data_IF_072493246670
#
_entry.id   IF_072493246670
#
_cell.length_a   1.000
_cell.length_b   1.000
_cell.length_c   1.000
_cell.angle_alpha   90.00
_cell.angle_beta   90.00
_cell.angle_gamma   90.00
#
_symmetry.space_group_name_H-M   'P 1'
#
loop_
_entity.id
_entity.type
_entity.pdbx_description
1 polymer ?
#
# COMPACT_ATOMS: atom_id res chain seq x y z
N UNK A 1 54.08 -13.93 -42.50
CA UNK A 1 53.21 -14.13 -42.57
C UNK A 1 52.33 -15.53 -43.01
N UNK A 2 52.28 -15.95 -42.17
CA UNK A 2 51.54 -18.08 -42.11
C UNK A 2 49.74 -17.25 -41.73
N UNK A 3 49.25 -17.55 -43.08
CA UNK A 3 47.56 -17.52 -43.15
C UNK A 3 47.75 -19.29 -42.07
N UNK A 4 46.67 -18.96 -41.33
CA UNK A 4 46.22 -19.95 -40.66
C UNK A 4 45.02 -20.27 -41.24
N UNK A 5 45.10 -21.62 -41.88
CA UNK A 5 44.17 -22.23 -42.19
C UNK A 5 42.50 -21.59 -41.61
N UNK A 6 41.30 -21.83 -42.51
CA UNK A 6 40.19 -21.40 -42.28
C UNK A 6 39.05 -22.47 -42.13
N UNK A 7 39.95 -24.21 -42.25
CA UNK A 7 39.11 -25.43 -42.30
C UNK A 7 39.38 -26.22 -41.23
N UNK A 8 39.05 -25.44 -40.10
CA UNK A 8 39.14 -26.41 -38.98
C UNK A 8 38.45 -25.62 -37.49
N UNK A 9 37.75 -24.44 -37.54
CA UNK A 9 37.15 -24.04 -36.72
C UNK A 9 35.48 -24.78 -36.68
N UNK A 10 35.35 -26.17 -36.29
CA UNK A 10 34.55 -26.84 -36.38
C UNK A 10 33.54 -26.61 -34.34
N UNK A 11 32.59 -26.50 -34.15
CA UNK A 11 31.58 -26.85 -33.11
C UNK A 11 31.83 -25.63 -32.17
N UNK A 12 33.44 -25.45 -31.64
CA UNK A 12 33.28 -24.48 -30.38
C UNK A 12 33.90 -23.07 -30.30
N UNK A 13 34.39 -22.29 -31.36
CA UNK A 13 34.25 -21.18 -31.68
C UNK A 13 34.17 -20.25 -32.81
N UNK A 14 33.57 -19.36 -32.33
CA UNK A 14 33.15 -18.27 -33.84
C UNK A 14 33.72 -17.04 -34.17
N UNK A 15 33.41 -16.47 -34.93
CA UNK A 15 34.79 -14.46 -35.51
C UNK A 15 33.06 -13.80 -34.89
N UNK A 16 33.10 -13.10 -34.10
CA UNK A 16 32.54 -12.05 -33.89
C UNK A 16 32.27 -10.72 -35.13
N UNK A 17 31.09 -11.25 -35.63
CA UNK A 17 31.18 -9.63 -36.84
C UNK A 17 30.76 -8.26 -36.47
N UNK A 18 30.87 -7.67 -35.16
CA UNK A 18 30.91 -6.40 -34.60
C UNK A 18 32.93 -6.18 -34.41
N UNK A 19 33.24 -7.05 -33.69
CA UNK A 19 34.94 -7.18 -33.32
C UNK A 19 36.16 -7.44 -34.28
N UNK A 20 35.33 -8.51 -35.00
CA UNK A 20 36.72 -9.15 -36.10
C UNK A 20 36.96 -10.28 -35.02
N UNK A 21 36.96 -10.74 -33.47
CA UNK A 21 38.00 -11.72 -33.00
C UNK A 21 37.28 -13.15 -33.01
N UNK A 22 37.96 -13.94 -33.29
CA UNK A 22 37.72 -14.83 -32.75
C UNK A 22 37.62 -15.43 -31.82
N UNK A 23 36.21 -16.11 -31.35
CA UNK A 23 35.87 -16.16 -29.43
C UNK A 23 35.37 -17.56 -29.24
N UNK A 24 35.33 -18.28 -27.82
CA UNK A 24 34.48 -19.63 -27.78
C UNK A 24 32.85 -19.04 -27.79
N UNK A 25 31.69 -20.12 -28.03
CA UNK A 25 30.44 -19.90 -28.70
C UNK A 25 29.92 -19.48 -27.07
N UNK A 26 30.86 -19.78 -25.78
CA UNK A 26 30.05 -19.05 -24.49
C UNK A 26 30.01 -17.73 -24.70
N UNK A 27 30.96 -17.32 -25.11
CA UNK A 27 30.77 -15.51 -25.08
C UNK A 27 29.80 -15.17 -26.52
N UNK A 28 29.13 -15.88 -26.78
CA UNK A 28 27.84 -15.10 -27.70
C UNK A 28 26.90 -15.31 -26.76
N UNK A 29 25.78 -14.83 -26.52
CA UNK A 29 24.68 -14.93 -26.77
C UNK A 29 23.76 -15.89 -27.53
N UNK A 30 23.11 -17.04 -26.27
CA UNK A 30 22.38 -17.74 -27.23
C UNK A 30 20.76 -17.35 -28.70
N UNK A 31 20.51 -17.70 -29.52
CA UNK A 31 19.70 -17.13 -30.39
C UNK A 31 19.18 -18.40 -31.36
N UNK A 32 18.19 -18.70 -30.72
CA UNK A 32 17.17 -20.51 -31.29
C UNK A 32 17.11 -20.04 -32.56
N UNK A 33 17.40 -18.88 -33.60
CA UNK A 33 16.75 -19.30 -34.81
C UNK A 33 18.14 -19.05 -35.76
N UNK A 34 19.23 -18.98 -34.92
CA UNK A 34 20.51 -19.24 -35.52
C UNK A 34 20.97 -20.93 -35.91
N UNK A 35 21.73 -21.01 -37.22
CA UNK A 35 22.17 -22.12 -37.22
C UNK A 35 22.79 -22.92 -36.34
N UNK A 36 23.74 -22.30 -35.54
CA UNK A 36 24.17 -22.34 -34.68
C UNK A 36 24.09 -21.94 -32.89
N UNK A 37 22.75 -21.75 -32.83
CA UNK A 37 22.13 -21.56 -31.98
C UNK A 37 22.87 -20.47 -30.89
N UNK A 38 23.79 -19.16 -31.68
CA UNK A 38 23.92 -18.29 -31.18
C UNK A 38 24.12 -17.14 -32.14
N UNK A 39 24.01 -15.89 -31.06
CA UNK A 39 24.43 -14.79 -31.73
C UNK A 39 25.40 -14.71 -32.82
N UNK A 40 25.19 -13.34 -33.97
CA UNK A 40 26.74 -13.51 -34.69
C UNK A 40 27.89 -12.49 -34.06
N UNK A 41 27.40 -11.59 -33.19
CA UNK A 41 28.50 -10.74 -32.23
C UNK A 41 28.44 -11.20 -31.05
N UNK A 42 29.35 -11.00 -30.36
CA UNK A 42 30.19 -11.67 -28.83
C UNK A 42 28.95 -10.18 -27.40
N UNK A 43 28.78 -11.21 -26.34
CA UNK A 43 28.61 -10.58 -25.08
C UNK A 43 28.92 -8.90 -24.93
N UNK A 44 30.07 -9.18 -25.22
CA UNK A 44 30.71 -7.50 -25.03
C UNK A 44 30.33 -6.82 -26.05
N UNK A 45 30.39 -7.11 -27.34
CA UNK A 45 29.57 -6.15 -28.43
C UNK A 45 27.99 -5.84 -27.91
N UNK A 46 27.09 -6.75 -27.72
CA UNK A 46 26.40 -6.56 -27.37
C UNK A 46 25.45 -5.87 -26.42
N UNK A 47 26.59 -5.67 -25.65
CA UNK A 47 26.35 -4.53 -24.33
C UNK A 47 26.86 -3.41 -24.51
N UNK A 48 27.99 -3.59 -25.03
CA UNK A 48 27.94 -1.58 -26.19
C UNK A 48 27.03 -1.41 -27.02
N UNK A 49 26.43 -2.11 -27.74
CA UNK A 49 25.71 -1.26 -28.56
C UNK A 49 24.30 -1.57 -27.72
N UNK A 50 23.81 -1.90 -26.72
CA UNK A 50 22.64 -2.01 -25.73
C UNK A 50 22.91 -0.42 -24.80
N UNK A 51 24.43 -0.26 -24.32
CA UNK A 51 25.10 1.31 -24.06
C UNK A 51 24.49 2.16 -24.95
N UNK A 52 25.14 2.22 -26.38
CA UNK A 52 24.76 3.42 -27.33
C UNK A 52 23.37 3.69 -27.54
N UNK A 53 22.61 2.41 -27.78
CA UNK A 53 21.04 2.74 -27.66
C UNK A 53 20.08 3.26 -26.84
N UNK A 54 20.72 3.14 -24.99
CA UNK A 54 20.42 4.22 -24.04
C UNK A 54 20.72 5.65 -24.25
N UNK A 55 21.67 5.75 -24.52
CA UNK A 55 22.67 7.06 -24.71
C UNK A 55 21.81 8.04 -25.83
N UNK A 56 21.31 6.96 -27.21
CA UNK A 56 20.83 7.85 -28.47
C UNK A 56 19.10 8.18 -27.80
N UNK A 57 18.34 7.68 -26.30
CA UNK A 57 17.18 7.69 -25.99
C UNK A 57 16.53 6.74 -26.36
N UNK A 58 16.88 5.33 -27.21
CA UNK A 58 16.22 4.35 -28.00
C UNK A 58 16.05 3.46 -26.82
N UNK A 59 14.67 2.58 -27.14
CA UNK A 59 15.12 1.09 -26.53
C UNK A 59 16.17 0.20 -26.31
N UNK A 60 16.59 0.12 -25.25
CA UNK A 60 18.08 -1.14 -25.39
C UNK A 60 17.39 -2.43 -25.85
N UNK A 61 16.66 -2.83 -25.83
CA UNK A 61 15.98 -4.17 -26.53
C UNK A 61 17.13 -3.85 -27.92
N UNK A 62 17.82 -4.65 -28.33
CA UNK A 62 18.42 -5.03 -29.59
C UNK A 62 17.45 -4.92 -31.02
N UNK A 63 17.84 -4.30 -31.80
CA UNK A 63 16.74 -4.19 -32.98
C UNK A 63 15.53 -3.30 -32.62
N UNK A 64 14.79 -2.80 -31.26
CA UNK A 64 13.55 -1.95 -31.14
C UNK A 64 13.51 -0.69 -31.76
N UNK A 65 12.69 -0.27 -32.98
CA UNK A 65 12.97 1.18 -33.48
C UNK A 65 12.52 2.24 -32.08
N UNK A 66 11.71 1.90 -31.21
CA UNK A 66 11.17 2.62 -30.15
C UNK A 66 12.26 3.59 -29.19
N UNK A 67 11.90 5.00 -28.88
CA UNK A 67 12.28 5.29 -27.70
C UNK A 67 12.18 4.40 -26.08
N UNK A 68 13.05 5.26 -25.60
CA UNK A 68 12.92 4.47 -24.10
C UNK A 68 11.98 5.49 -23.47
N UNK A 69 11.06 4.80 -22.70
CA UNK A 69 10.10 6.10 -21.36
C UNK A 69 10.78 6.51 -21.07
N UNK A 70 10.21 7.71 -20.22
CA UNK A 70 10.88 8.95 -19.37
C UNK A 70 11.77 7.91 -18.41
N UNK A 71 13.07 8.40 -18.09
CA UNK A 71 13.60 8.02 -16.85
C UNK A 71 13.82 6.41 -17.05
N UNK A 72 13.46 5.65 -18.09
CA UNK A 72 13.70 4.19 -18.27
C UNK A 72 14.55 3.79 -18.86
N UNK A 73 15.15 2.61 -19.43
CA UNK A 73 16.06 1.89 -20.63
C UNK A 73 15.33 1.35 -21.58
N UNK A 74 14.15 0.88 -22.06
CA UNK A 74 13.26 0.66 -22.52
C UNK A 74 11.81 1.01 -22.84
N UNK A 75 11.50 0.46 -23.89
CA UNK A 75 10.09 1.71 -24.12
C UNK A 75 9.06 0.70 -23.55
N UNK A 76 7.64 1.48 -23.41
CA UNK A 76 6.99 1.06 -22.61
C UNK A 76 6.08 0.29 -23.47
N UNK A 77 5.84 -0.28 -24.17
CA UNK A 77 5.83 -1.61 -24.89
C UNK A 77 6.73 -2.67 -24.17
N UNK A 78 7.76 -2.51 -24.64
CA UNK A 78 8.80 -3.51 -23.43
C UNK A 78 8.79 -3.61 -22.15
N UNK A 79 8.16 -2.33 -21.74
CA UNK A 79 8.37 -2.43 -19.87
C UNK A 79 6.62 -3.47 -19.46
N UNK A 80 5.91 -3.26 -20.32
CA UNK A 80 4.75 -3.87 -20.29
C UNK A 80 4.58 -5.59 -20.69
N UNK A 81 5.51 -5.59 -21.44
CA UNK A 81 5.51 -7.17 -21.70
C UNK A 81 6.56 -7.64 -20.53
N UNK A 82 7.64 -7.39 -19.88
CA UNK A 82 8.35 -7.68 -18.70
C UNK A 82 7.37 -7.20 -17.23
N UNK A 83 6.06 -6.54 -17.41
CA UNK A 83 5.15 -6.43 -16.20
C UNK A 83 4.34 -8.00 -16.08
N UNK A 84 4.33 -8.26 -17.36
CA UNK A 84 3.40 -9.63 -17.66
C UNK A 84 4.06 -10.94 -17.67
N UNK A 85 5.42 -11.01 -17.90
CA UNK A 85 6.42 -11.84 -17.51
C UNK A 85 6.48 -11.69 -16.17
N UNK A 86 7.13 -10.95 -15.82
CA UNK A 86 7.08 -10.50 -13.66
C UNK A 86 5.45 -11.09 -13.23
N UNK A 87 4.42 -10.58 -13.32
CA UNK A 87 3.16 -11.09 -12.91
C UNK A 87 3.06 -12.58 -12.73
N UNK A 88 3.44 -13.17 -14.36
CA UNK A 88 2.93 -14.66 -14.84
C UNK A 88 4.08 -15.67 -13.54
N UNK A 89 5.34 -15.21 -13.69
CA UNK A 89 6.20 -15.54 -12.91
C UNK A 89 6.45 -16.07 -11.56
N UNK A 90 5.72 -14.59 -10.84
CA UNK A 90 5.15 -14.55 -9.57
C UNK A 90 4.30 -15.22 -9.01
N UNK A 91 3.36 -15.58 -10.00
CA UNK A 91 2.09 -15.99 -10.07
C UNK A 91 2.50 -18.08 -9.29
N UNK A 92 3.00 -17.94 -11.03
CA UNK A 92 3.69 -19.68 -10.56
C UNK A 92 4.37 -19.86 -9.45
N UNK A 93 5.65 -19.22 -8.82
CA UNK A 93 5.73 -19.09 -7.63
C UNK A 93 4.99 -19.17 -6.39
N UNK A 94 3.91 -18.72 -6.10
CA UNK A 94 3.12 -18.49 -5.55
C UNK A 94 2.29 -20.10 -5.63
N UNK A 95 1.91 -20.70 -6.74
CA UNK A 95 0.66 -21.58 -7.15
C UNK A 95 1.83 -22.89 -6.65
N UNK A 96 3.11 -23.10 -6.66
CA UNK A 96 4.14 -23.61 -6.36
C UNK A 96 4.08 -23.62 -4.89
N UNK A 97 4.01 -23.07 -4.13
CA UNK A 97 4.00 -22.36 -2.53
C UNK A 97 5.15 -21.74 -2.32
N UNK A 98 6.15 -21.60 -3.37
CA UNK A 98 7.63 -20.41 -2.95
C UNK A 98 6.52 -19.11 -2.41
N UNK A 99 8.17 -18.56 -1.69
CA UNK A 99 7.94 -16.94 -1.48
C UNK A 99 7.68 -16.24 -3.09
N UNK A 100 6.66 -15.23 -3.06
CA UNK A 100 6.49 -14.32 -4.13
C UNK A 100 7.61 -13.51 -4.77
N UNK A 101 8.52 -13.41 -3.80
CA UNK A 101 9.73 -12.59 -4.21
C UNK A 101 10.59 -13.08 -5.32
N UNK A 102 11.12 -12.35 -6.19
CA UNK A 102 11.80 -12.60 -7.02
C UNK A 102 13.24 -13.51 -6.56
N UNK A 103 13.62 -14.88 -6.85
CA UNK A 103 15.01 -15.43 -6.65
C UNK A 103 14.74 -15.67 -5.07
N UNK A 104 13.84 -15.64 -4.27
CA UNK A 104 13.84 -16.19 -3.14
C UNK A 104 13.75 -17.61 -3.06
N UNK A 105 14.50 -18.46 -2.06
CA UNK A 105 14.27 -19.87 -2.55
C UNK A 105 13.31 -20.53 -1.23
N UNK A 106 12.75 -19.99 -0.59
CA UNK A 106 12.22 -20.08 0.56
C UNK A 106 10.66 -20.48 0.53
N UNK A 107 9.86 -21.23 1.01
CA UNK A 107 8.80 -21.71 1.05
C UNK A 107 7.67 -19.91 1.93
N UNK A 108 6.44 -19.83 0.91
CA UNK A 108 6.10 -19.27 1.75
C UNK A 108 4.82 -19.21 3.00
N UNK A 109 4.59 -18.50 4.13
CA UNK A 109 3.56 -18.61 5.31
C UNK A 109 2.61 -19.42 4.98
N UNK A 110 1.78 -20.61 5.25
CA UNK A 110 0.73 -20.64 5.42
C UNK A 110 -0.32 -19.56 5.17
N UNK A 111 -1.41 -19.52 4.30
CA UNK A 111 -2.12 -18.74 4.24
C UNK A 111 -1.75 -17.27 3.59
N UNK A 112 -0.52 -17.16 3.41
CA UNK A 112 0.36 -15.89 2.73
C UNK A 112 0.62 -16.06 1.41
N UNK A 113 1.63 -15.16 0.96
CA UNK A 113 2.25 -15.16 -0.59
C UNK A 113 3.89 -14.77 -0.34
N UNK A 114 4.48 -14.87 0.75
CA UNK A 114 5.78 -14.45 1.21
C UNK A 114 6.23 -15.54 2.77
N UNK A 115 7.77 -15.50 2.52
CA UNK A 115 8.40 -16.67 3.43
C UNK A 115 8.05 -15.58 5.03
N UNK A 116 8.40 -16.28 5.88
CA UNK A 116 8.25 -15.40 7.27
C UNK A 116 9.58 -14.18 7.24
N UNK A 117 10.53 -14.30 6.43
CA UNK A 117 11.53 -13.38 6.33
C UNK A 117 11.23 -12.04 5.73
N UNK A 118 10.90 -12.42 4.66
CA UNK A 118 10.35 -11.16 3.61
C UNK A 118 8.80 -10.44 4.21
N UNK A 119 8.20 -11.66 5.47
CA UNK A 119 6.84 -11.08 5.72
C UNK A 119 7.33 -9.74 7.21
N UNK A 120 8.57 -10.38 7.90
CA UNK A 120 9.00 -9.71 9.24
C UNK A 120 9.32 -8.64 8.70
N UNK A 121 10.74 -8.38 7.25
CA UNK A 121 11.31 -6.95 6.50
C UNK A 121 10.33 -5.91 6.20
N UNK A 122 9.23 -6.80 5.68
CA UNK A 122 8.06 -6.22 5.36
C UNK A 122 7.13 -5.64 6.67
N UNK A 123 7.09 -5.99 7.64
CA UNK A 123 6.52 -5.81 9.25
C UNK A 123 7.32 -4.05 9.67
N UNK A 124 8.62 -4.56 9.55
CA UNK A 124 9.61 -3.58 9.96
C UNK A 124 9.62 -2.27 8.92
N UNK A 125 9.67 -2.50 7.66
CA UNK A 125 9.70 -1.79 6.73
C UNK A 125 8.23 -0.55 7.03
N UNK A 126 7.15 -1.44 7.04
CA UNK A 126 5.72 -0.45 7.20
C UNK A 126 5.84 -0.08 9.02
N UNK A 127 6.44 -0.08 9.95
CA UNK A 127 6.37 -0.01 11.54
C UNK A 127 7.19 1.72 10.60
N UNK A 128 8.69 1.57 10.02
CA UNK A 128 9.59 2.97 10.22
C UNK A 128 8.84 3.41 9.32
N UNK A 129 7.87 3.28 8.00
CA UNK A 129 7.27 3.97 7.22
C UNK A 129 6.13 4.64 8.33
N UNK A 130 5.35 4.16 8.85
CA UNK A 130 4.44 4.63 10.03
C UNK A 130 5.02 5.95 10.77
N UNK A 131 6.02 5.63 11.45
CA UNK A 131 6.48 6.53 12.23
C UNK A 131 6.92 7.68 11.75
N UNK A 132 7.84 7.51 10.31
CA UNK A 132 8.11 8.11 9.83
C UNK A 132 7.07 9.46 9.09
N UNK A 133 5.90 8.92 9.09
CA UNK A 133 4.73 9.58 8.30
C UNK A 133 3.86 10.16 9.64
N UNK A 134 4.03 9.76 11.05
CA UNK A 134 4.05 10.81 12.06
C UNK A 134 4.27 11.29 12.74
N UNK A 135 5.80 11.59 12.65
CA UNK A 135 6.87 12.64 12.86
C UNK A 135 6.92 14.30 12.10
N UNK A 136 6.17 13.70 10.64
CA UNK A 136 6.31 14.96 10.22
C UNK A 136 5.28 16.05 10.78
N UNK A 137 5.98 17.24 10.35
CA UNK A 137 5.49 18.70 10.70
C UNK A 137 4.10 19.16 9.87
N UNK A 138 3.36 19.97 10.11
CA UNK A 138 2.18 20.29 10.00
C UNK A 138 2.31 20.95 8.05
N UNK A 139 3.35 21.52 8.27
CA UNK A 139 3.94 22.11 6.76
C UNK A 139 4.40 21.03 6.06
N UNK A 140 5.08 20.21 6.38
CA UNK A 140 5.09 19.03 5.54
C UNK A 140 4.50 18.53 5.34
N UNK A 141 2.92 17.56 5.67
CA UNK A 141 1.99 17.49 5.55
C UNK A 141 1.06 18.24 4.85
N UNK A 142 1.10 19.77 4.58
CA UNK A 142 0.24 20.87 3.51
C UNK A 142 0.86 20.61 2.49
N UNK A 143 2.45 20.22 2.62
CA UNK A 143 3.17 20.00 1.27
C UNK A 143 2.64 18.68 0.40
N UNK A 144 2.73 17.99 1.40
CA UNK A 144 2.24 16.65 0.61
C UNK A 144 1.10 16.44 0.27
N UNK A 145 -0.17 16.86 1.00
CA UNK A 145 -0.79 17.66 0.62
C UNK A 145 -1.53 18.14 -0.68
N UNK A 146 -0.73 19.11 -1.22
CA UNK A 146 -1.21 19.89 -2.31
C UNK A 146 -0.30 19.34 -3.50
N UNK A 147 0.81 18.59 -3.01
CA UNK A 147 1.68 17.88 -4.18
C UNK A 147 1.15 16.73 -4.44
N UNK A 148 -0.03 16.12 -3.70
CA UNK A 148 -0.76 14.84 -3.84
C UNK A 148 -2.10 14.87 -4.64
N UNK A 149 -2.40 16.42 -4.66
CA UNK A 149 -3.87 16.53 -4.52
C UNK A 149 -3.71 18.31 -4.96
N UNK A 150 -3.29 18.87 -6.13
CA UNK A 150 -2.90 19.86 -6.66
C UNK A 150 -4.41 20.74 -6.62
N UNK A 151 -5.55 20.04 -7.11
CA UNK A 151 -6.68 20.49 -7.24
C UNK A 151 -7.89 21.02 -5.84
N UNK A 152 -7.35 20.73 -4.66
CA UNK A 152 -7.89 21.09 -3.05
C UNK A 152 -8.99 19.71 -3.18
N UNK A 153 -8.95 18.54 -3.92
CA UNK A 153 -10.10 17.45 -4.00
C UNK A 153 -9.17 16.01 -3.24
N UNK A 154 -9.84 15.71 -2.66
CA UNK A 154 -9.65 14.15 -2.10
C UNK A 154 -10.82 13.19 -2.67
N UNK A 155 -10.33 11.88 -2.88
CA UNK A 155 -11.59 11.11 -3.71
C UNK A 155 -11.87 10.30 -2.27
N UNK A 156 -12.79 9.90 -1.75
CA UNK A 156 -13.16 8.96 -1.02
C UNK A 156 -13.56 8.10 -1.50
N UNK A 157 -12.67 6.94 -0.93
CA UNK A 157 -13.18 5.47 -0.81
C UNK A 157 -14.13 4.69 -1.17
N UNK A 158 -14.98 5.20 -0.48
CA UNK A 158 -16.34 4.20 -0.13
C UNK A 158 -17.38 4.61 -1.51
N UNK A 159 -17.87 6.27 -1.73
CA UNK A 159 -18.55 6.86 -1.92
C UNK A 159 -18.19 7.65 -3.37
N UNK A 160 -16.99 6.93 -3.74
CA UNK A 160 -16.14 7.46 -5.09
C UNK A 160 -15.90 9.39 -5.53
N UNK A 161 -16.90 9.89 -4.29
CA UNK A 161 -17.13 11.46 -4.86
C UNK A 161 -15.65 11.81 -4.73
N UNK A 162 -15.34 13.64 -5.45
CA UNK A 162 -13.59 14.39 -5.17
C UNK A 162 -14.83 15.18 -4.43
N UNK A 163 -14.15 15.59 -3.39
CA UNK A 163 -14.55 16.21 -2.13
C UNK A 163 -13.65 17.01 -1.49
N UNK A 164 -13.87 18.32 -1.11
CA UNK A 164 -12.94 19.37 -0.01
C UNK A 164 -12.26 18.55 1.02
N UNK A 165 -10.97 18.99 1.51
CA UNK A 165 -10.25 18.13 2.30
C UNK A 165 -10.92 18.37 4.02
N UNK A 166 -11.59 19.17 4.40
CA UNK A 166 -12.65 19.21 5.41
C UNK A 166 -13.49 18.36 5.46
N UNK A 167 -13.92 17.50 4.59
CA UNK A 167 -15.04 16.43 4.41
C UNK A 167 -14.99 15.13 5.09
N UNK A 168 -13.12 15.36 5.23
CA UNK A 168 -12.48 14.09 5.65
C UNK A 168 -11.66 14.56 7.16
N UNK A 169 -11.69 13.71 7.88
CA UNK A 169 -11.46 13.15 9.37
C UNK A 169 -9.50 13.57 9.12
N UNK A 170 -9.26 13.96 10.10
CA UNK A 170 -7.09 14.03 10.13
C UNK A 170 -6.62 12.60 10.45
N UNK A 171 -5.52 12.61 9.80
CA UNK A 171 -4.46 11.09 9.85
C UNK A 171 -3.43 11.38 9.92
N UNK A 172 -2.44 12.02 10.85
CA UNK A 172 -1.35 12.09 10.27
C UNK A 172 -0.56 10.96 9.68
N UNK A 173 -0.55 10.00 10.05
CA UNK A 173 -0.32 8.80 9.21
C UNK A 173 -0.38 8.72 8.20
N UNK A 174 -1.02 9.14 7.31
CA UNK A 174 -1.79 9.31 5.79
C UNK A 174 -1.08 10.46 5.26
N UNK A 175 0.03 9.76 3.72
CA UNK A 175 0.44 10.79 3.27
C UNK A 175 -0.19 12.23 3.03
N UNK A 176 -1.33 12.22 2.72
CA UNK A 176 -2.56 14.08 2.74
C UNK A 176 -2.31 14.72 3.88
N UNK A 177 -2.37 13.88 5.27
CA UNK A 177 -2.58 14.19 6.56
C UNK A 177 -4.41 13.74 7.04
N UNK A 178 -4.94 13.37 5.91
CA UNK A 178 -6.58 12.70 5.70
C UNK A 178 -6.81 11.53 5.83
N UNK A 179 -7.83 11.33 6.39
CA UNK A 179 -8.72 9.90 6.17
C UNK A 179 -9.13 9.53 4.95
N UNK A 180 -8.91 8.29 4.22
CA UNK A 180 -9.23 7.90 3.42
C UNK A 180 -10.69 7.67 2.65
N UNK A 181 -11.87 7.84 3.64
CA UNK A 181 -13.21 7.80 3.85
C UNK A 181 -13.77 9.79 4.08
N UNK A 182 -14.60 9.42 3.60
CA UNK A 182 -15.14 11.02 3.85
C UNK A 182 -15.93 10.82 5.35
N UNK A 183 -16.19 12.05 6.29
CA UNK A 183 -16.73 11.90 7.16
C UNK A 183 -18.03 11.02 7.56
N UNK A 184 -18.71 11.81 6.63
CA UNK A 184 -19.90 10.77 6.18
C UNK A 184 -20.17 9.29 5.98
N UNK A 185 -19.27 9.21 5.24
CA UNK A 185 -19.19 7.34 4.65
C UNK A 185 -18.41 6.67 5.97
N UNK A 186 -17.62 7.26 6.62
CA UNK A 186 -17.35 6.92 8.06
C UNK A 186 -18.05 6.70 8.98
N UNK A 187 -18.85 8.10 9.35
CA UNK A 187 -19.83 8.14 10.28
C UNK A 187 -21.48 6.88 9.95
N UNK A 188 -20.97 6.98 8.36
CA UNK A 188 -22.18 5.87 8.38
C UNK A 188 -21.60 3.70 8.37
N UNK A 189 -20.67 4.18 8.68
CA UNK A 189 -20.17 3.11 8.69
C UNK A 189 -19.92 2.17 10.07
N UNK A 190 -19.51 3.09 11.08
CA UNK A 190 -19.79 3.26 12.65
C UNK A 190 -21.29 3.03 12.86
N UNK A 191 -22.32 3.44 12.26
CA UNK A 191 -23.77 3.46 13.00
C UNK A 191 -24.14 1.82 12.25
N UNK A 192 -23.70 1.64 11.09
CA UNK A 192 -24.01 -0.02 10.14
C UNK A 192 -23.45 -0.97 11.28
N UNK A 193 -22.28 -0.56 12.37
CA UNK A 193 -21.64 -1.47 12.91
C UNK A 193 -22.18 -1.10 14.10
N UNK A 194 -23.21 -0.38 15.02
CA UNK A 194 -23.62 0.12 16.19
C UNK A 194 -25.02 -0.89 16.57
N UNK A 195 -26.01 -0.19 15.46
CA UNK A 195 -27.35 -0.32 14.88
C UNK A 195 -27.38 -1.80 15.55
N UNK A 196 -27.03 -3.26 15.16
CA UNK A 196 -27.59 -4.29 15.82
C UNK A 196 -28.22 -4.35 16.96
N UNK A 197 -26.76 -3.77 18.08
CA UNK A 197 -26.53 -4.16 18.88
C UNK A 197 -27.61 -3.04 19.68
N UNK A 198 -27.81 -1.88 18.97
CA UNK A 198 -29.10 -0.80 19.75
C UNK A 198 -30.18 -1.17 19.32
N UNK A 199 -30.83 -1.81 18.93
CA UNK A 199 -32.24 -2.20 18.30
C UNK A 199 -32.60 -3.42 19.26
N UNK A 200 -31.15 -4.48 19.85
CA UNK A 200 -31.16 -5.54 20.89
C UNK A 200 -31.59 -4.84 21.98
N UNK A 201 -31.38 -3.61 22.28
CA UNK A 201 -31.24 -2.78 23.55
C UNK A 201 -32.37 -2.18 23.75
N UNK A 202 -32.90 -1.93 22.65
CA UNK A 202 -33.68 -0.47 22.61
C UNK A 202 -33.75 1.18 22.60
N UNK A 203 -31.94 1.10 22.51
CA UNK A 203 -31.42 2.04 22.63
C UNK A 203 -31.68 3.14 21.44
N UNK A 204 -32.69 3.73 20.77
CA UNK A 204 -32.53 5.14 20.07
C UNK A 204 -32.72 6.43 20.39
N UNK A 205 -32.51 6.41 21.66
CA UNK A 205 -32.71 8.07 22.41
C UNK A 205 -30.93 8.13 22.65
N UNK A 206 -30.23 9.48 22.81
CA UNK A 206 -28.75 10.14 23.43
C UNK A 206 -29.10 9.19 24.58
N UNK A 207 -28.15 8.31 24.55
CA UNK A 207 -27.54 7.46 25.96
C UNK A 207 -27.53 8.68 27.14
N UNK A 208 -26.97 9.90 26.79
CA UNK A 208 -26.71 10.98 28.01
C UNK A 208 -28.01 11.78 28.81
N UNK A 209 -28.97 11.81 27.47
CA UNK A 209 -29.59 12.86 28.04
C UNK A 209 -31.40 12.64 27.63
N UNK A 210 -31.57 11.64 27.14
CA UNK A 210 -32.94 10.57 26.48
C UNK A 210 -33.37 11.64 25.31
N UNK A 211 -33.01 12.71 24.27
CA UNK A 211 -33.00 13.35 23.64
C UNK A 211 -32.94 12.41 22.27
N UNK A 212 -33.08 12.74 20.81
CA UNK A 212 -33.02 12.31 19.94
C UNK A 212 -31.86 12.30 19.52
N UNK A 213 -30.62 11.14 19.23
CA UNK A 213 -29.56 11.16 18.79
C UNK A 213 -29.65 11.34 17.21
N UNK A 214 -27.80 12.05 17.21
CA UNK A 214 -27.29 12.51 15.76
C UNK A 214 -26.47 11.92 15.35
N UNK A 215 -25.63 11.38 16.49
CA UNK A 215 -24.23 11.13 16.31
C UNK A 215 -23.68 9.85 16.92
N UNK A 216 -22.92 9.00 16.35
CA UNK A 216 -22.60 7.95 16.77
C UNK A 216 -21.02 8.16 17.64
N UNK A 217 -21.29 8.42 18.90
CA UNK A 217 -20.54 8.69 19.72
C UNK A 217 -19.13 7.31 20.41
N UNK A 218 -17.97 7.71 20.39
CA UNK A 218 -17.40 6.48 21.04
C UNK A 218 -17.20 6.69 22.77
N UNK A 219 -17.90 6.20 23.06
CA UNK A 219 -17.56 5.95 24.49
C UNK A 219 -16.36 6.37 25.15
N UNK A 220 -15.44 5.27 25.74
CA UNK A 220 -14.16 5.85 25.65
C UNK A 220 -13.69 6.10 24.17
N UNK A 221 -13.08 7.37 24.14
CA UNK A 221 -12.70 8.08 22.62
C UNK A 221 -11.49 7.64 22.51
N UNK A 222 -11.58 7.73 20.87
CA UNK A 222 -10.50 7.14 19.88
C UNK A 222 -9.13 7.91 20.72
N UNK A 223 -8.88 9.06 20.91
CA UNK A 223 -7.63 9.79 21.50
C UNK A 223 -7.12 9.04 22.75
N UNK A 224 -7.91 7.95 23.25
CA UNK A 224 -7.71 7.46 24.63
C UNK A 224 -7.84 5.79 24.20
N UNK A 225 -7.76 5.38 22.64
CA UNK A 225 -7.28 3.99 22.48
C UNK A 225 -8.83 3.49 22.63
N UNK A 226 -10.07 4.26 22.62
CA UNK A 226 -11.08 3.62 22.04
C UNK A 226 -11.08 2.96 20.95
N UNK A 227 -11.86 1.92 20.73
CA UNK A 227 -12.38 1.20 19.79
C UNK A 227 -13.36 1.50 18.76
N UNK A 228 -13.27 1.02 17.35
CA UNK A 228 -14.90 0.82 16.86
C UNK A 228 -15.51 -0.50 17.04
N UNK A 229 -15.16 -0.88 18.14
CA UNK A 229 -16.24 -2.04 19.08
C UNK A 229 -17.62 -1.75 19.00
N UNK A 230 -18.78 -2.45 18.40
CA UNK A 230 -20.17 -2.02 18.64
C UNK A 230 -20.85 -1.74 20.29
N UNK A 231 -19.52 -2.68 21.26
CA UNK A 231 -19.77 -2.22 22.79
C UNK A 231 -19.37 -0.45 22.95
N UNK A 232 -18.26 0.08 22.70
CA UNK A 232 -17.51 1.01 22.52
C UNK A 232 -18.96 2.25 21.76
N UNK A 233 -19.44 2.04 21.34
CA UNK A 233 -20.89 2.83 19.98
C UNK A 233 -21.94 3.10 20.65
N UNK A 234 -22.19 4.76 20.92
CA UNK A 234 -23.59 4.85 21.67
C UNK A 234 -24.29 6.19 21.32
N UNK A 235 -25.21 5.96 20.95
CA UNK A 235 -26.14 6.81 20.17
C UNK A 235 -26.38 8.48 21.02
N UNK A 236 -25.36 9.05 20.16
CA UNK A 236 -25.62 10.51 21.06
C UNK A 236 -26.32 11.52 19.98
N UNK A 237 -26.79 12.38 20.97
CA UNK A 237 -27.20 14.24 20.47
C UNK A 237 -25.76 14.75 20.52
N UNK A 238 -26.22 15.85 18.48
CA UNK A 238 -24.82 16.49 18.70
C UNK A 238 -24.46 17.70 19.91
N UNK A 239 -25.33 18.22 20.90
CA UNK A 239 -24.73 18.42 21.87
C UNK A 239 -24.05 17.58 23.18
N UNK A 240 -24.40 16.27 23.55
CA UNK A 240 -24.11 15.67 24.31
C UNK A 240 -22.50 15.36 23.64
N UNK A 241 -22.69 14.93 22.39
CA UNK A 241 -21.41 14.57 21.66
C UNK A 241 -20.21 15.61 21.59
N UNK A 242 -20.34 16.82 21.29
CA UNK A 242 -19.87 17.99 21.42
C UNK A 242 -18.96 18.18 22.70
N UNK A 243 -19.90 18.23 23.59
CA UNK A 243 -19.50 18.66 25.38
C UNK A 243 -18.81 17.31 25.52
N UNK A 244 -19.14 15.94 25.35
CA UNK A 244 -18.19 15.30 26.02
C UNK A 244 -16.85 15.33 25.65
N UNK A 245 -16.78 15.37 24.08
CA UNK A 245 -15.79 15.57 23.47
C UNK A 245 -14.81 14.32 23.39
N UNK A 246 -13.52 14.50 24.20
CA UNK A 246 -12.35 13.57 24.42
C UNK A 246 -12.66 13.29 25.85
N UNK A 247 -13.70 13.92 26.86
CA UNK A 247 -13.75 13.89 28.03
C UNK A 247 -14.12 11.83 28.86
N UNK A 248 -13.56 11.62 29.73
CA UNK A 248 -14.17 10.35 29.79
C UNK A 248 -15.53 10.12 30.37
N UNK A 249 -16.39 9.08 30.02
CA UNK A 249 -17.84 9.04 29.82
C UNK A 249 -17.95 9.28 30.99
N UNK A 250 -17.58 8.85 32.39
CA UNK A 250 -17.53 8.55 33.90
C UNK A 250 -17.83 10.24 34.03
N UNK A 251 -16.73 10.70 34.24
CA UNK A 251 -16.28 11.86 34.37
C UNK A 251 -17.17 13.17 33.66
N UNK A 252 -17.46 12.82 32.78
CA UNK A 252 -18.75 13.56 31.79
C UNK A 252 -20.15 13.63 32.40
N UNK A 253 -20.54 12.04 32.37
CA UNK A 253 -21.83 12.03 33.36
C UNK A 253 -21.53 12.20 34.33
N UNK A 254 -21.06 12.49 35.19
CA UNK A 254 -21.10 13.50 37.02
C UNK A 254 -20.81 15.06 36.82
N UNK A 255 -20.46 15.23 35.75
CA UNK A 255 -20.06 16.84 35.75
C UNK A 255 -21.46 17.20 35.05
N UNK A 256 -21.84 17.11 34.06
CA UNK A 256 -22.98 17.09 33.31
C UNK A 256 -24.65 16.50 33.77
N UNK A 257 -24.91 15.40 34.38
CA UNK A 257 -25.98 14.63 34.61
C UNK A 257 -25.67 13.94 36.07
N UNK A 258 -25.53 14.72 37.07
CA UNK A 258 -25.51 14.28 38.01
C UNK A 258 -26.46 13.12 38.75
N UNK A 259 -26.23 11.78 39.31
CA UNK A 259 -27.56 10.80 38.97
C UNK A 259 -27.84 9.75 38.33
N UNK A 260 -27.24 10.66 36.70
CA UNK A 260 -27.42 9.27 35.90
C UNK A 260 -26.73 8.04 35.94
N UNK A 261 -25.23 8.39 36.86
CA UNK A 261 -24.48 6.78 36.81
C UNK A 261 -25.51 5.96 37.75
N UNK A 262 -26.22 6.14 38.53
CA UNK A 262 -27.24 5.12 39.32
C UNK A 262 -28.29 3.99 38.09
N UNK A 263 -28.47 5.34 37.49
CA UNK A 263 -29.70 4.76 36.19
C UNK A 263 -28.98 4.15 35.10
N UNK A 264 -28.04 4.57 34.87
CA UNK A 264 -26.63 3.69 34.01
C UNK A 264 -26.04 2.95 34.02
N UNK A 265 -25.89 2.10 35.16
CA UNK A 265 -25.32 1.05 35.51
C UNK A 265 -25.12 -0.22 35.00
N UNK A 266 -26.09 -0.43 33.77
CA UNK A 266 -25.58 -1.42 32.66
C UNK A 266 -25.07 -1.06 31.68
N UNK A 267 -25.35 0.39 30.64
CA UNK A 267 -24.32 0.38 29.73
C UNK A 267 -24.64 2.13 29.27
N UNK A 268 -24.11 2.52 29.13
CA UNK A 268 -22.48 3.07 28.74
C UNK A 268 -21.41 2.41 29.79
N UNK A 269 -21.87 2.59 30.90
CA UNK A 269 -20.63 2.59 32.49
C UNK A 269 -20.15 0.85 32.26
N UNK A 270 -21.20 -0.11 32.58
CA UNK A 270 -20.24 -0.99 32.87
C UNK A 270 -19.14 -1.44 31.37
N UNK A 271 -19.63 -1.36 30.21
CA UNK A 271 -18.38 -1.09 28.90
C UNK A 271 -17.23 -0.78 29.77
N UNK A 272 -17.33 0.63 30.35
CA UNK A 272 -15.75 1.05 30.55
C UNK A 272 -15.63 0.62 31.76
N UNK A 273 -15.96 0.04 32.42
CA UNK A 273 -15.44 -0.69 34.15
C UNK A 273 -14.59 -2.08 33.39
N UNK A 274 -15.48 -2.53 32.44
CA UNK A 274 -14.44 -3.84 31.94
C UNK A 274 -13.08 -3.51 30.74
N UNK A 275 -13.27 -2.57 30.25
CA UNK A 275 -12.24 -2.18 29.69
C UNK A 275 -10.77 -1.52 30.09
N UNK A 276 -11.67 -0.81 31.99
CA UNK A 276 -10.71 -0.22 32.34
C UNK A 276 -10.52 1.51 31.94
N UNK A 277 -10.57 2.59 32.58
CA UNK A 277 -10.53 4.14 31.85
C UNK A 277 -9.36 3.72 31.36
N UNK A 278 -8.98 3.93 29.78
CA UNK A 278 -7.78 4.25 29.14
C UNK A 278 -7.28 5.48 29.60
N UNK A 279 -6.08 5.59 30.18
CA UNK A 279 -5.97 7.14 30.69
C UNK A 279 -5.17 7.53 29.58
#
# INVERSE_FOLDING_TARGET
MKTIDEANLGTAAKRCTQCGEIKPLTEFNRDARSRDGRRAYCKRCHRARARARVEAGLCRADGCPNLAAEGKTRCVAHLEANRVHDRARRRARVESGLCREDGCPNLAMAGKTRCVEHLEDKRAYNRARRTALAERTPEQIAADRSRLRPNGLKRCRKCRERLPFEAFAVNVVNPDGLHYDCRTCANTALLRRALPRWSELDTWTCVYCGQDFAHVDHVVPVSRGGTDDPANLAPACQSCNISKNATPVLAFIDRQYPGLLDQLSHWPVRYVELVGEVA
#
